data_IF_673243881809
#
_entry.id   IF_673243881809
#
_cell.length_a   1.000
_cell.length_b   1.000
_cell.length_c   1.000
_cell.angle_alpha   90.00
_cell.angle_beta   90.00
_cell.angle_gamma   90.00
#
_symmetry.space_group_name_H-M   'P 1'
#
loop_
_entity.id
_entity.type
_entity.pdbx_description
1 polymer ?
#
# COMPACT_ATOMS: atom_id res chain seq x y z
N UNK A 1 10.39 0.34 1.90
CA UNK A 1 9.72 0.13 0.32
C UNK A 1 10.36 -0.79 -0.16
N UNK A 2 9.66 -1.91 -1.34
CA UNK A 2 9.78 -2.16 -2.44
C UNK A 2 10.29 -1.90 -3.69
N UNK A 3 11.31 -1.76 -4.40
CA UNK A 3 11.20 -1.28 -5.72
C UNK A 3 10.92 -2.07 -6.62
N UNK A 4 10.64 -2.68 -7.34
CA UNK A 4 9.61 -3.32 -8.67
C UNK A 4 10.38 -2.93 -9.70
N UNK A 5 11.04 -3.54 -10.30
CA UNK A 5 11.32 -3.15 -11.83
C UNK A 5 10.34 -3.85 -12.76
N UNK A 6 9.91 -3.02 -13.98
CA UNK A 6 8.88 -3.17 -15.15
C UNK A 6 7.71 -3.57 -14.64
N UNK A 7 6.74 -4.33 -15.00
CA UNK A 7 5.39 -4.44 -14.94
C UNK A 7 5.99 -5.54 -13.80
N UNK A 8 4.56 -5.57 -12.76
CA UNK A 8 4.00 -6.48 -11.63
C UNK A 8 3.21 -7.24 -12.56
N UNK A 9 3.44 -8.47 -12.64
CA UNK A 9 2.57 -9.95 -12.97
C UNK A 9 1.80 -10.58 -11.56
N UNK A 10 1.13 -11.52 -11.58
CA UNK A 10 0.53 -11.92 -10.60
C UNK A 10 1.37 -13.00 -10.39
N UNK A 11 2.46 -13.60 -10.67
CA UNK A 11 3.14 -14.80 -9.95
C UNK A 11 4.22 -13.74 -9.35
N UNK A 12 4.96 -12.44 -9.91
CA UNK A 12 5.83 -11.84 -8.92
C UNK A 12 5.43 -11.14 -8.57
N UNK A 13 4.04 -10.47 -7.90
CA UNK A 13 3.30 -10.37 -6.75
C UNK A 13 3.68 -11.29 -5.14
N UNK A 14 3.45 -12.71 -6.15
CA UNK A 14 3.94 -13.37 -4.93
C UNK A 14 4.84 -13.66 -4.82
N UNK A 15 6.35 -13.65 -5.69
CA UNK A 15 7.43 -14.39 -5.46
C UNK A 15 8.26 -13.10 -4.86
N UNK A 16 8.23 -12.09 -5.24
CA UNK A 16 8.61 -10.66 -4.99
C UNK A 16 7.70 -9.67 -3.94
N UNK A 17 7.16 -9.82 -3.58
CA UNK A 17 6.53 -9.16 -2.67
C UNK A 17 5.82 -9.99 -1.31
N UNK A 18 5.03 -11.10 -2.02
CA UNK A 18 3.73 -11.81 -0.84
C UNK A 18 4.92 -12.48 0.20
N UNK A 19 5.60 -13.63 -0.76
CA UNK A 19 6.71 -14.22 0.01
C UNK A 19 7.50 -13.25 0.84
N UNK A 20 8.27 -12.83 0.13
CA UNK A 20 9.27 -12.00 0.35
C UNK A 20 8.98 -11.15 1.93
N UNK A 21 7.92 -10.45 2.06
CA UNK A 21 7.56 -9.15 2.38
C UNK A 21 6.22 -9.40 3.61
N UNK A 22 5.17 -9.65 2.85
CA UNK A 22 4.19 -9.84 3.46
C UNK A 22 4.06 -11.21 4.74
N UNK A 23 4.60 -12.66 3.95
CA UNK A 23 4.55 -13.88 4.80
C UNK A 23 5.26 -13.51 5.78
N UNK A 24 6.30 -12.80 6.02
CA UNK A 24 7.49 -12.91 7.20
C UNK A 24 6.43 -12.08 8.40
N UNK A 25 6.02 -11.25 7.58
CA UNK A 25 5.89 -9.79 8.55
C UNK A 25 4.40 -10.18 9.27
N UNK A 26 3.84 -11.11 8.50
CA UNK A 26 1.93 -11.86 9.01
C UNK A 26 2.66 -12.26 10.42
N UNK A 27 3.48 -13.26 10.02
CA UNK A 27 4.15 -14.02 11.46
C UNK A 27 4.82 -13.42 12.47
N UNK A 28 5.46 -12.11 12.21
CA UNK A 28 5.45 -11.30 13.32
C UNK A 28 4.76 -10.57 14.16
N UNK A 29 3.58 -10.12 13.49
CA UNK A 29 2.67 -9.71 13.85
C UNK A 29 1.34 -10.77 14.60
N UNK A 30 1.48 -12.30 13.91
CA UNK A 30 0.55 -13.18 14.31
C UNK A 30 -0.22 -13.27 13.40
N UNK A 31 -0.37 -14.38 12.96
CA UNK A 31 -1.57 -14.65 11.63
C UNK A 31 -2.67 -14.13 11.75
N UNK A 32 -3.32 -14.63 13.01
CA UNK A 32 -4.91 -14.31 13.59
C UNK A 32 -5.03 -13.03 13.42
N UNK A 33 -4.18 -11.87 13.37
CA UNK A 33 -4.44 -10.44 14.34
C UNK A 33 -4.13 -9.71 12.83
N UNK A 34 -3.38 -10.18 11.75
CA UNK A 34 -3.10 -9.74 10.22
C UNK A 34 -4.30 -10.14 9.44
N UNK A 35 -4.61 -8.64 8.47
CA UNK A 35 -5.62 -8.43 8.15
C UNK A 35 -4.71 -7.73 6.38
N UNK A 36 -4.50 -8.27 5.35
CA UNK A 36 -3.85 -7.89 4.34
C UNK A 36 -4.79 -6.71 3.68
N UNK A 37 -4.49 -5.97 3.55
CA UNK A 37 -5.22 -5.07 2.72
C UNK A 37 -4.42 -4.97 1.28
N UNK A 38 -5.17 -4.89 0.42
CA UNK A 38 -4.32 -4.48 -1.31
C UNK A 38 -5.55 -3.73 -2.13
N UNK A 39 -5.26 -3.06 -2.93
CA UNK A 39 -6.78 -2.68 -3.82
C UNK A 39 -6.93 -3.69 -5.18
N UNK A 40 -7.85 -3.52 -5.78
CA UNK A 40 -8.30 -4.34 -6.84
C UNK A 40 -7.43 -4.71 -8.05
N UNK A 41 -6.35 -4.20 -7.83
CA UNK A 41 -5.41 -4.16 -9.11
C UNK A 41 -5.20 -5.72 -9.77
N UNK A 42 -5.09 -5.81 -11.52
CA UNK A 42 -5.08 -7.17 -11.78
C UNK A 42 -3.86 -7.96 -11.28
N UNK A 43 -3.19 -8.27 -10.74
CA UNK A 43 -2.18 -9.02 -10.28
C UNK A 43 -2.80 -9.60 -9.33
N UNK A 44 -3.26 -8.62 -7.82
CA UNK A 44 -3.60 -9.01 -6.39
C UNK A 44 -5.27 -10.02 -6.76
N UNK A 45 -6.12 -9.28 -7.36
CA UNK A 45 -7.21 -10.18 -7.58
C UNK A 45 -6.92 -11.45 -8.69
N UNK A 46 -6.03 -11.73 -9.27
CA UNK A 46 -5.11 -12.68 -10.49
C UNK A 46 -5.93 -14.13 -9.23
N UNK A 47 -6.32 -15.46 -9.83
CA UNK A 47 -6.64 -16.39 -9.13
C UNK A 47 -5.70 -17.29 -8.35
N UNK A 48 -4.30 -17.26 -8.84
CA UNK A 48 -3.21 -17.94 -8.60
C UNK A 48 -2.48 -17.51 -6.95
N UNK A 49 -3.27 -15.73 -6.99
CA UNK A 49 -3.18 -14.82 -5.86
C UNK A 49 -4.06 -15.35 -4.76
N UNK A 50 -5.16 -15.34 -5.07
CA UNK A 50 -6.39 -15.69 -3.83
C UNK A 50 -5.95 -16.91 -3.68
N UNK A 51 -5.85 -17.81 -4.41
CA UNK A 51 -5.20 -19.39 -4.01
C UNK A 51 -4.10 -19.50 -2.80
N UNK A 52 -3.06 -18.59 -3.45
CA UNK A 52 -1.77 -18.48 -2.59
C UNK A 52 -1.93 -18.26 -1.05
N UNK A 53 -3.07 -16.85 -1.09
CA UNK A 53 -3.55 -16.18 0.10
C UNK A 53 -4.02 -17.47 0.95
N UNK A 54 -4.84 -18.09 0.28
CA UNK A 54 -5.91 -19.23 1.12
C UNK A 54 -4.55 -20.27 1.44
N UNK A 55 -4.00 -20.49 0.69
CA UNK A 55 -2.98 -21.52 1.02
C UNK A 55 -2.07 -21.12 2.35
N UNK A 56 -1.80 -19.95 2.43
CA UNK A 56 -0.55 -19.80 3.53
C UNK A 56 -1.62 -19.23 4.29
N UNK A 57 -2.78 -19.04 4.64
CA UNK A 57 -3.74 -18.36 5.98
C UNK A 57 -3.59 -16.75 6.05
N UNK A 58 -3.33 -16.24 4.69
CA UNK A 58 -3.50 -15.16 5.10
C UNK A 58 -5.11 -14.47 4.65
N UNK A 59 -5.99 -14.25 6.04
CA UNK A 59 -6.99 -12.99 5.46
C UNK A 59 -6.68 -12.05 4.68
N UNK A 60 -7.44 -11.46 3.96
CA UNK A 60 -7.72 -9.71 3.13
C UNK A 60 -9.16 -9.22 3.71
N UNK A 61 -8.42 -8.09 3.64
CA UNK A 61 -10.10 -7.15 3.69
C UNK A 61 -10.68 -7.20 2.33
N UNK A 62 -11.90 -7.49 2.16
CA UNK A 62 -12.63 -7.05 1.00
C UNK A 62 -12.93 -5.60 0.63
N UNK A 63 -12.39 -5.08 -0.10
CA UNK A 63 -11.95 -3.45 -0.69
C UNK A 63 -13.21 -3.54 -1.89
N UNK A 64 -13.91 -2.18 -1.47
CA UNK A 64 -14.73 -1.59 -2.52
C UNK A 64 -14.14 -1.47 -3.95
N UNK A 65 -14.73 -1.59 -4.78
CA UNK A 65 -14.07 -0.97 -6.34
C UNK A 65 -13.87 0.74 -6.47
N UNK A 66 -12.77 1.52 -7.09
CA UNK A 66 -12.47 2.89 -7.28
C UNK A 66 -12.76 3.25 -5.77
N UNK A 67 -12.83 2.48 -4.91
CA UNK A 67 -12.47 3.34 -3.56
C UNK A 67 -11.62 4.34 -2.95
N UNK A 68 -10.35 5.18 -3.44
CA UNK A 68 -8.71 5.73 -3.45
C UNK A 68 -9.18 6.55 -2.07
N UNK A 69 -10.01 7.51 -1.67
CA UNK A 69 -10.44 8.18 -0.68
C UNK A 69 -10.38 7.33 0.86
N UNK A 70 -10.59 5.69 0.47
CA UNK A 70 -10.94 4.53 1.55
C UNK A 70 -9.17 3.93 1.75
N UNK A 71 -8.44 4.69 0.56
CA UNK A 71 -7.06 3.85 0.87
C UNK A 71 -5.94 4.45 1.96
N UNK A 72 -5.56 4.27 3.25
CA UNK A 72 -4.71 5.14 3.57
C UNK A 72 -3.28 5.28 2.50
N UNK A 73 -3.04 4.32 2.06
CA UNK A 73 -1.77 4.53 1.36
C UNK A 73 -1.34 5.84 0.54
N UNK A 74 -2.44 6.39 0.15
CA UNK A 74 -2.66 7.19 -1.19
C UNK A 74 -2.46 8.60 -0.59
N UNK A 75 -2.43 8.81 0.71
CA UNK A 75 -1.77 10.04 1.46
C UNK A 75 -0.26 9.70 1.97
N UNK A 76 0.11 8.63 2.30
CA UNK A 76 1.43 8.11 2.19
C UNK A 76 2.46 9.06 0.97
N UNK A 77 1.54 8.33 -0.12
CA UNK A 77 2.25 8.53 -1.57
C UNK A 77 2.03 9.67 -1.70
N UNK A 78 0.97 10.60 -1.44
CA UNK A 78 1.32 12.00 -1.60
C UNK A 78 1.85 13.09 -0.31
N UNK A 79 2.29 12.70 0.22
CA UNK A 79 3.74 12.84 1.28
C UNK A 79 4.67 12.72 0.69
N UNK A 80 5.05 11.38 0.32
CA UNK A 80 6.08 10.88 -0.65
C UNK A 80 6.70 11.51 -1.73
N UNK A 81 5.86 11.51 -2.68
CA UNK A 81 5.57 12.45 -3.92
C UNK A 81 6.21 13.92 -3.68
N UNK A 82 5.65 14.78 -2.34
CA UNK A 82 5.90 15.91 -2.40
C UNK A 82 7.22 15.89 -1.85
N UNK A 83 8.03 15.29 -1.00
CA UNK A 83 9.37 15.03 -0.25
C UNK A 83 10.34 14.44 -1.81
N UNK A 84 9.62 13.98 -2.21
CA UNK A 84 10.70 13.52 -3.80
C UNK A 84 11.16 15.22 -4.73
N UNK A 85 9.61 15.68 -5.05
CA UNK A 85 9.53 17.06 -5.93
C UNK A 85 10.38 18.62 -4.72
N UNK A 86 10.27 17.92 -3.41
CA UNK A 86 11.02 19.48 -2.85
C UNK A 86 12.43 18.83 -2.85
N UNK A 87 13.26 18.16 -3.53
CA UNK A 87 14.66 18.03 -3.77
C UNK A 87 15.36 18.48 -4.12
N UNK A 88 16.47 19.70 -3.51
CA UNK A 88 16.54 20.64 -4.07
C UNK A 88 17.56 20.23 -5.43
N UNK A 89 17.68 19.17 -5.73
CA UNK A 89 18.28 18.56 -6.62
C UNK A 89 17.49 17.19 -7.61
N UNK A 90 16.77 17.77 -8.48
CA UNK A 90 16.21 16.43 -9.47
C UNK A 90 16.89 15.54 -9.52
N UNK A 91 16.42 13.92 -9.90
CA UNK A 91 17.31 13.20 -10.13
C UNK A 91 17.61 13.43 -11.53
N UNK A 92 18.71 13.15 -11.90
CA UNK A 92 19.11 12.81 -13.57
C UNK A 92 18.91 11.42 -13.41
N UNK A 93 19.01 10.33 -13.15
CA UNK A 93 19.28 9.31 -13.36
C UNK A 93 18.30 8.20 -12.55
N UNK A 94 18.27 6.81 -12.82
CA UNK A 94 17.20 5.88 -12.39
C UNK A 94 17.83 5.66 -11.15
N UNK A 95 19.14 5.77 -10.78
CA UNK A 95 19.50 5.18 -9.82
C UNK A 95 19.45 6.15 -9.10
N UNK A 96 19.62 7.76 -9.17
CA UNK A 96 19.31 8.94 -8.39
C UNK A 96 18.10 9.22 -7.87
N UNK A 97 17.21 8.60 -9.17
CA UNK A 97 15.95 8.40 -8.40
C UNK A 97 15.62 7.68 -7.52
N UNK A 98 15.96 6.33 -7.41
CA UNK A 98 15.43 5.62 -6.61
C UNK A 98 16.17 5.47 -5.16
N UNK A 99 17.41 5.93 -5.16
CA UNK A 99 17.79 6.81 -4.07
C UNK A 99 17.33 7.92 -3.22
N UNK A 100 16.75 9.04 -4.08
CA UNK A 100 15.99 10.12 -3.72
C UNK A 100 14.80 9.41 -3.42
N UNK A 101 14.48 8.41 -3.64
CA UNK A 101 12.97 7.86 -3.19
C UNK A 101 13.23 7.25 -2.28
N UNK A 102 14.17 6.40 -1.70
CA UNK A 102 14.27 5.77 -0.51
C UNK A 102 14.53 6.25 0.79
N UNK A 103 15.54 7.45 0.89
CA UNK A 103 15.59 8.36 1.39
C UNK A 103 14.32 9.28 1.79
N UNK A 104 13.27 10.05 0.57
CA UNK A 104 12.05 10.34 0.46
C UNK A 104 11.01 9.44 2.02
N UNK A 105 11.02 8.04 1.14
CA UNK A 105 10.09 7.01 2.09
C UNK A 105 10.73 6.87 3.87
N UNK A 106 12.49 7.04 3.95
CA UNK A 106 12.95 6.69 5.54
C UNK A 106 12.26 8.34 6.28
N UNK A 107 12.10 9.17 5.28
CA UNK A 107 11.85 10.66 6.31
C UNK A 107 10.41 10.74 6.64
N UNK A 108 9.52 10.06 5.66
CA UNK A 108 8.48 9.64 6.80
C UNK A 108 8.00 9.83 8.07
N UNK A 109 7.67 10.65 8.86
CA UNK A 109 7.61 10.56 9.99
C UNK A 109 6.81 9.57 10.52
N UNK A 110 6.78 8.49 11.35
CA UNK A 110 5.51 7.66 11.57
C UNK A 110 4.38 7.93 12.14
N UNK A 111 4.61 9.01 13.12
CA UNK A 111 3.31 9.88 13.64
C UNK A 111 2.54 10.06 12.53
N UNK A 112 2.92 10.72 11.14
CA UNK A 112 1.76 11.08 10.02
C UNK A 112 1.05 9.67 9.53
N UNK A 113 1.66 8.62 9.32
CA UNK A 113 1.20 6.92 9.23
C UNK A 113 0.39 6.93 10.00
N UNK A 114 0.30 6.88 11.53
CA UNK A 114 -0.30 6.52 12.28
C UNK A 114 -1.29 7.48 12.52
N UNK A 115 -1.42 8.92 12.51
CA UNK A 115 -2.54 9.69 12.33
C UNK A 115 -3.50 9.45 10.92
N UNK A 116 -2.95 8.94 9.82
CA UNK A 116 -3.50 8.89 8.91
C UNK A 116 -4.63 7.49 8.91
N UNK A 117 -3.80 6.26 9.57
CA UNK A 117 -4.61 5.05 9.89
C UNK A 117 -5.58 5.19 11.06
N UNK A 118 -5.20 6.41 12.06
CA UNK A 118 -6.26 6.25 13.19
C UNK A 118 -7.81 7.37 12.71
N UNK A 119 -7.50 8.04 11.23
CA UNK A 119 -8.42 8.80 10.64
C UNK A 119 -9.68 7.53 9.94
N UNK A 120 -9.47 6.37 9.97
CA UNK A 120 -9.90 5.57 9.08
C UNK A 120 -11.43 5.22 9.22
N UNK A 121 -11.86 5.45 10.53
CA UNK A 121 -13.19 5.15 10.70
C UNK A 121 -13.97 6.60 10.66
N UNK A 122 -13.50 7.64 10.65
CA UNK A 122 -13.84 8.92 9.95
C UNK A 122 -14.04 8.71 8.90
N UNK A 123 -12.66 8.79 8.18
CA UNK A 123 -13.44 8.32 6.67
C UNK A 123 -14.48 7.06 5.87
N UNK A 124 -14.47 6.31 6.42
CA UNK A 124 -15.44 5.05 6.48
C UNK A 124 -17.42 5.85 6.54
N UNK A 125 -17.00 6.74 7.55
CA UNK A 125 -18.51 7.19 8.38
C UNK A 125 -18.71 8.65 6.89
N UNK A 126 -17.88 8.83 6.42
CA UNK A 126 -17.62 9.98 5.37
C UNK A 126 -18.39 9.44 4.36
N UNK A 127 -17.78 8.18 3.59
CA UNK A 127 -18.02 7.58 2.91
C UNK A 127 -19.75 6.85 3.02
N UNK A 128 -20.27 6.47 4.12
CA UNK A 128 -21.28 6.20 4.35
C UNK A 128 -22.20 7.84 4.31
N UNK A 129 -21.77 8.29 4.54
CA UNK A 129 -22.96 9.38 4.42
C UNK A 129 -23.14 10.19 3.58
N UNK A 130 -21.78 9.65 2.50
CA UNK A 130 -22.10 10.20 0.87
C UNK A 130 -22.66 9.35 0.07
N UNK A 131 -23.47 8.05 0.71
CA UNK A 131 -24.03 6.97 0.24
C UNK A 131 -23.09 6.05 -1.01
N UNK A 132 -21.70 6.20 -0.73
CA UNK A 132 -20.96 5.74 -1.74
C UNK A 132 -20.14 6.75 -2.78
N UNK A 133 -20.74 7.82 -2.75
CA UNK A 133 -20.13 9.10 -3.13
C UNK A 133 -18.49 9.23 -2.43
N UNK A 134 -17.76 10.03 -3.85
CA UNK A 134 -16.66 10.90 -3.11
C UNK A 134 -16.77 11.83 -2.01
N UNK A 135 -15.45 11.96 -1.16
CA UNK A 135 -15.55 12.43 -0.11
C UNK A 135 -14.27 13.78 0.11
N UNK A 136 -14.43 14.15 0.89
CA UNK A 136 -12.94 15.36 0.96
C UNK A 136 -11.88 15.18 1.28
N UNK A 137 -11.45 13.41 1.37
CA UNK A 137 -10.66 12.86 1.73
C UNK A 137 -9.97 11.90 0.52
#
# INVERSE_FOLDING_TARGET
MVIVDNRLTATRYIEEVLQEHVIPYSGFIGHDQFLLMHDNARPHVAHCVEEYLEEVGIQKLQWPARSPDLNPIEYVWGMFKRKIKSSSKPPQTLNELRNTALAAWDSIPQVDVRNIIQSMPDRMQAVIRAKGGNTRY
#
